data_IF_880459222774
#
_entry.id   IF_880459222774
#
_cell.length_a   1.000
_cell.length_b   1.000
_cell.length_c   1.000
_cell.angle_alpha   90.00
_cell.angle_beta   90.00
_cell.angle_gamma   90.00
#
_symmetry.space_group_name_H-M   'P 1'
#
loop_
_entity.id
_entity.type
_entity.pdbx_description
1 polymer ?
#
# COMPACT_ATOMS: atom_id res chain seq x y z
N UNK A 1 -28.37 -12.43 -57.17
CA UNK A 1 -26.66 -11.97 -56.88
C UNK A 1 -27.31 -10.90 -55.48
N UNK A 2 -26.98 -11.21 -54.38
CA UNK A 2 -27.13 -10.55 -52.97
C UNK A 2 -25.73 -10.92 -52.06
N UNK A 3 -25.11 -9.86 -51.73
CA UNK A 3 -24.24 -9.90 -51.22
C UNK A 3 -24.57 -8.91 -50.08
N UNK A 4 -23.63 -9.06 -48.81
CA UNK A 4 -23.21 -8.33 -47.94
C UNK A 4 -24.17 -7.99 -46.84
N UNK A 5 -24.08 -7.83 -45.43
CA UNK A 5 -22.20 -8.29 -44.41
C UNK A 5 -22.81 -8.99 -43.39
N UNK A 6 -21.92 -9.58 -42.92
CA UNK A 6 -21.44 -9.49 -41.13
C UNK A 6 -20.73 -8.78 -40.70
N UNK A 7 -21.15 -7.68 -40.04
CA UNK A 7 -20.55 -7.01 -39.21
C UNK A 7 -20.22 -8.11 -37.59
N UNK A 8 -18.55 -7.60 -37.74
CA UNK A 8 -17.55 -8.46 -37.00
C UNK A 8 -17.75 -7.41 -35.54
N UNK A 9 -18.31 -7.77 -34.92
CA UNK A 9 -18.39 -6.85 -33.47
C UNK A 9 -17.12 -6.76 -33.12
N UNK A 10 -15.73 -6.25 -32.53
CA UNK A 10 -14.87 -6.16 -31.88
C UNK A 10 -15.22 -5.84 -30.87
N UNK A 11 -15.22 -6.99 -29.69
CA UNK A 11 -15.41 -6.47 -28.28
C UNK A 11 -13.90 -6.37 -27.85
N UNK A 12 -13.81 -5.01 -27.68
CA UNK A 12 -13.06 -4.98 -26.90
C UNK A 12 -13.09 -5.13 -25.48
N UNK A 13 -11.80 -5.82 -25.37
CA UNK A 13 -11.82 -6.46 -23.99
C UNK A 13 -11.53 -5.15 -23.28
N UNK A 14 -12.08 -4.79 -21.99
CA UNK A 14 -11.77 -3.65 -21.35
C UNK A 14 -11.60 -4.61 -19.91
N UNK A 15 -10.11 -4.75 -19.24
CA UNK A 15 -9.51 -5.42 -18.62
C UNK A 15 -9.52 -4.62 -17.66
N UNK A 16 -10.54 -4.48 -16.85
CA UNK A 16 -10.79 -3.70 -15.58
C UNK A 16 -11.02 -4.84 -14.56
N UNK A 17 -10.62 -4.41 -13.40
CA UNK A 17 -10.48 -5.79 -12.29
C UNK A 17 -12.19 -5.77 -11.97
N UNK A 18 -12.69 -7.04 -11.39
CA UNK A 18 -14.52 -6.85 -11.22
C UNK A 18 -14.57 -6.30 -10.21
N UNK A 19 -15.31 -4.95 -10.42
CA UNK A 19 -15.51 -4.00 -8.94
C UNK A 19 -16.20 -5.39 -8.02
N UNK A 20 -15.89 -5.37 -6.72
CA UNK A 20 -16.29 -6.43 -5.74
C UNK A 20 -17.42 -5.37 -4.78
N UNK A 21 -18.59 -5.89 -4.70
CA UNK A 21 -19.35 -4.91 -3.37
C UNK A 21 -18.79 -5.92 -2.11
N UNK A 22 -18.23 -5.18 -1.35
CA UNK A 22 -18.11 -5.55 0.19
C UNK A 22 -19.24 -6.20 1.14
N UNK A 23 -19.98 -5.22 1.38
CA UNK A 23 -21.33 -4.83 1.98
C UNK A 23 -22.15 -3.35 1.89
N UNK A 24 -23.07 -3.92 1.81
CA UNK A 24 -24.14 -3.12 2.34
C UNK A 24 -24.30 -2.81 4.08
N UNK A 25 -24.39 -1.57 4.68
CA UNK A 25 -24.34 -0.92 5.84
C UNK A 25 -26.01 -0.97 6.04
N UNK A 26 -26.34 -0.63 7.28
CA UNK A 26 -27.92 -0.16 8.04
C UNK A 26 -28.17 1.17 7.41
N UNK A 27 -27.71 1.99 6.91
CA UNK A 27 -27.69 3.08 6.37
C UNK A 27 -27.56 3.02 5.01
N UNK A 28 -27.74 1.88 4.34
CA UNK A 28 -27.98 1.69 2.93
C UNK A 28 -27.00 2.05 2.30
N UNK A 29 -25.81 1.86 2.74
CA UNK A 29 -24.58 2.48 1.55
C UNK A 29 -24.21 1.41 1.34
N UNK A 30 -23.66 0.95 -0.10
CA UNK A 30 -22.80 -0.40 -0.47
C UNK A 30 -21.80 0.23 -0.38
N UNK A 31 -20.81 -0.32 0.27
CA UNK A 31 -19.04 -0.31 0.51
C UNK A 31 -18.86 -1.20 -0.66
N UNK A 32 -17.72 -0.66 -2.00
CA UNK A 32 -17.00 -1.33 -2.94
C UNK A 32 -15.76 -1.17 -3.01
N UNK A 33 -14.81 -2.07 -3.24
CA UNK A 33 -13.89 -1.74 -3.95
C UNK A 33 -13.14 -2.57 -5.35
N UNK A 34 -12.46 -2.03 -6.30
CA UNK A 34 -11.67 -2.42 -7.72
C UNK A 34 -10.15 -1.87 -7.75
N UNK A 35 -9.92 -2.99 -8.26
CA UNK A 35 -8.19 -2.85 -8.28
C UNK A 35 -8.42 -1.53 -9.91
N UNK A 36 -7.66 -1.13 -10.01
CA UNK A 36 -7.48 0.23 -10.55
C UNK A 36 -6.50 0.17 -11.45
N UNK A 37 -5.95 0.26 -13.04
CA UNK A 37 -4.66 0.85 -13.46
C UNK A 37 -4.08 2.02 -12.61
N UNK A 38 -2.67 1.84 -11.97
CA UNK A 38 -1.98 2.98 -11.33
C UNK A 38 -1.93 4.23 -12.14
N UNK A 39 -1.97 5.02 -12.10
CA UNK A 39 -2.15 6.58 -12.76
C UNK A 39 -0.22 6.62 -13.28
N UNK A 40 -0.06 6.92 -14.50
CA UNK A 40 1.33 7.36 -14.66
C UNK A 40 1.87 8.99 -13.98
N UNK A 41 1.21 9.84 -13.62
CA UNK A 41 1.50 11.08 -12.79
C UNK A 41 2.27 10.62 -12.01
N UNK A 42 1.35 9.44 -11.01
CA UNK A 42 1.38 8.97 -9.52
C UNK A 42 2.70 8.01 -9.38
N UNK A 43 2.44 6.97 -10.49
CA UNK A 43 4.29 6.38 -10.95
C UNK A 43 5.03 7.14 -10.46
N UNK A 44 5.19 8.00 -11.13
CA UNK A 44 6.62 9.40 -11.38
C UNK A 44 6.73 10.04 -10.05
N UNK A 45 5.18 10.71 -9.56
CA UNK A 45 5.73 11.29 -8.44
C UNK A 45 5.95 10.21 -7.25
N UNK A 46 6.01 8.94 -6.81
CA UNK A 46 6.01 8.21 -6.03
C UNK A 46 7.67 7.69 -6.38
N UNK A 47 8.06 7.67 -7.72
CA UNK A 47 9.64 7.36 -8.16
C UNK A 47 10.54 8.68 -7.29
N UNK A 48 9.80 9.99 -7.78
CA UNK A 48 10.51 11.43 -7.51
C UNK A 48 10.59 10.58 -5.75
N UNK A 49 9.88 10.65 -4.97
CA UNK A 49 9.43 10.84 -3.53
C UNK A 49 10.39 9.64 -2.99
N UNK A 50 10.99 8.32 -4.10
CA UNK A 50 11.54 7.76 -3.54
C UNK A 50 13.13 8.07 -3.65
N UNK A 51 13.45 8.44 -4.78
CA UNK A 51 14.85 8.92 -5.20
C UNK A 51 15.39 9.85 -4.37
N UNK A 52 14.43 10.86 -3.87
CA UNK A 52 14.28 11.83 -2.83
C UNK A 52 15.38 11.14 -1.62
N UNK A 53 14.76 10.10 -0.85
CA UNK A 53 14.80 9.37 0.37
C UNK A 53 16.08 8.49 0.30
N UNK A 54 16.70 8.18 -0.89
CA UNK A 54 17.99 7.69 -1.14
C UNK A 54 19.08 8.83 -1.54
N UNK A 55 18.79 10.04 -1.14
CA UNK A 55 20.23 11.05 -0.77
C UNK A 55 20.35 10.99 0.34
N UNK A 56 22.22 10.93 1.02
CA UNK A 56 22.39 10.89 2.32
C UNK A 56 21.66 11.75 3.09
N UNK A 57 20.79 11.97 3.75
CA UNK A 57 20.12 12.71 5.17
C UNK A 57 21.77 13.85 5.56
N UNK A 58 22.09 14.85 4.96
CA UNK A 58 22.74 15.76 5.75
C UNK A 58 22.77 15.71 7.22
N UNK A 59 23.21 15.83 8.57
CA UNK A 59 23.26 15.41 9.73
C UNK A 59 23.01 16.35 10.70
N UNK A 60 22.28 16.81 10.35
CA UNK A 60 21.05 17.20 11.84
C UNK A 60 19.48 17.51 11.54
N UNK A 61 19.32 16.05 11.97
CA UNK A 61 18.25 16.78 12.23
C UNK A 61 17.75 15.67 13.78
N UNK A 62 17.37 15.98 14.98
CA UNK A 62 17.22 15.03 16.24
C UNK A 62 16.34 14.34 16.30
N UNK A 63 16.52 13.52 15.39
CA UNK A 63 15.24 12.10 15.59
C UNK A 63 15.49 11.13 16.65
N UNK A 64 15.31 11.53 18.40
CA UNK A 64 14.95 11.17 19.45
C UNK A 64 13.76 10.57 19.48
N UNK A 65 14.39 9.43 19.80
CA UNK A 65 13.17 8.40 20.00
C UNK A 65 12.75 7.20 19.29
N UNK A 66 13.77 6.36 19.78
CA UNK A 66 13.28 4.84 18.81
C UNK A 66 14.75 3.84 18.76
N UNK A 67 15.67 4.53 18.90
CA UNK A 67 17.36 4.10 18.25
C UNK A 67 18.11 2.95 19.31
N UNK A 68 17.64 3.21 20.82
CA UNK A 68 18.14 2.95 21.69
C UNK A 68 18.22 1.83 22.22
N UNK A 69 17.55 0.55 21.44
CA UNK A 69 17.51 -1.01 21.78
C UNK A 69 17.62 -2.05 20.37
N UNK A 70 18.59 -1.33 19.80
CA UNK A 70 18.81 -2.67 18.47
C UNK A 70 20.21 -2.59 18.90
N UNK A 71 20.69 -3.69 19.47
CA UNK A 71 22.02 -3.91 19.69
C UNK A 71 22.25 -4.27 18.40
N UNK A 72 23.56 -3.63 17.59
CA UNK A 72 23.94 -2.94 16.55
C UNK A 72 25.33 -4.11 16.22
N UNK A 73 25.52 -5.01 17.57
CA UNK A 73 26.79 -5.81 17.06
C UNK A 73 26.79 -7.26 16.06
N UNK A 74 25.42 -7.70 15.51
CA UNK A 74 25.04 -8.76 14.86
C UNK A 74 24.63 -8.31 14.08
N UNK A 75 24.66 -8.71 12.47
CA UNK A 75 23.49 -9.19 11.39
C UNK A 75 23.12 -10.54 11.34
N UNK A 76 21.99 -10.62 11.94
CA UNK A 76 21.10 -11.67 11.82
C UNK A 76 20.36 -11.79 10.34
N UNK A 77 20.44 -12.61 9.54
CA UNK A 77 19.82 -12.85 8.28
C UNK A 77 18.56 -13.20 8.49
N UNK A 78 18.43 -13.72 9.18
CA UNK A 78 16.92 -14.79 9.76
C UNK A 78 16.08 -13.73 10.33
N UNK A 79 16.35 -12.73 11.06
CA UNK A 79 15.76 -11.39 11.82
C UNK A 79 15.47 -10.79 10.74
N UNK A 80 14.34 -10.56 9.85
CA UNK A 80 13.58 -9.68 9.02
C UNK A 80 12.91 -8.80 10.30
N UNK A 81 13.33 -7.59 10.20
CA UNK A 81 13.05 -6.49 10.72
C UNK A 81 12.01 -5.19 10.02
N UNK A 82 10.87 -4.57 10.50
CA UNK A 82 10.46 -3.21 9.97
C UNK A 82 11.04 -2.05 10.46
N UNK A 83 12.10 -1.98 9.53
CA UNK A 83 12.40 -0.20 9.76
C UNK A 83 11.97 0.57 9.08
N UNK A 84 10.23 1.17 9.94
CA UNK A 84 9.45 1.81 9.18
C UNK A 84 8.78 3.02 10.50
N UNK A 85 7.83 3.89 10.63
CA UNK A 85 7.15 4.12 11.55
C UNK A 85 5.54 3.45 11.65
N UNK A 86 5.17 2.97 12.66
CA UNK A 86 3.87 1.64 12.94
C UNK A 86 3.05 2.11 12.84
N UNK A 87 1.99 3.30 12.94
CA UNK A 87 1.03 3.85 12.51
C UNK A 87 0.84 5.47 11.71
N UNK A 88 0.40 5.88 11.19
CA UNK A 88 -0.12 6.65 10.59
C UNK A 88 -1.17 6.94 9.62
N UNK A 89 -1.78 8.20 9.54
CA UNK A 89 -2.84 8.70 8.64
C UNK A 89 -2.83 9.07 7.29
N UNK A 90 -3.22 8.09 6.54
CA UNK A 90 -3.36 8.28 5.23
C UNK A 90 -4.09 9.61 4.70
N UNK A 91 -5.42 9.43 5.39
CA UNK A 91 -6.29 10.52 4.88
C UNK A 91 -6.86 10.56 6.38
N UNK A 92 -7.09 12.11 5.79
CA UNK A 92 -8.30 12.77 7.41
C UNK A 92 -9.09 13.51 6.84
N UNK A 93 -10.90 13.38 7.32
CA UNK A 93 -11.74 14.33 6.80
C UNK A 93 -11.86 14.56 5.12
N UNK A 94 -11.68 13.80 4.72
CA UNK A 94 -11.88 14.02 2.91
C UNK A 94 -10.76 14.82 2.47
N UNK A 95 -9.95 14.49 2.90
CA UNK A 95 -8.42 15.59 2.62
C UNK A 95 -7.55 14.90 2.97
N UNK A 96 -6.71 14.78 1.93
CA UNK A 96 -5.26 13.61 1.96
C UNK A 96 -4.43 14.72 2.82
N UNK A 97 -3.62 14.10 4.09
CA UNK A 97 -2.95 14.85 5.23
C UNK A 97 -1.48 15.08 4.51
N UNK A 98 -1.48 15.85 3.23
CA UNK A 98 0.19 15.97 2.98
C UNK A 98 1.19 16.22 3.76
N UNK A 99 0.63 16.20 5.43
CA UNK A 99 1.51 16.45 6.48
C UNK A 99 2.05 14.63 6.86
N UNK A 100 1.65 13.99 6.31
CA UNK A 100 2.79 12.41 6.30
C UNK A 100 4.35 12.88 6.10
N UNK A 101 5.00 13.29 7.33
CA UNK A 101 6.36 12.53 6.83
C UNK A 101 6.33 10.95 6.60
N UNK A 102 5.94 10.84 4.92
CA UNK A 102 5.96 9.92 4.33
C UNK A 102 6.63 8.42 4.93
N UNK A 103 5.36 7.93 5.94
CA UNK A 103 5.57 6.27 6.84
C UNK A 103 5.74 5.20 5.54
N UNK A 104 6.58 4.60 5.60
CA UNK A 104 7.21 3.63 5.10
C UNK A 104 7.78 2.43 6.06
N UNK A 105 7.57 1.16 5.84
CA UNK A 105 8.26 0.22 5.83
C UNK A 105 8.93 -0.68 5.42
N UNK A 106 9.89 -1.41 5.67
CA UNK A 106 11.29 -2.05 4.99
C UNK A 106 10.98 -3.60 5.88
N UNK A 107 11.57 -4.54 5.00
CA UNK A 107 11.99 -5.77 5.70
C UNK A 107 13.05 -5.99 5.58
N UNK A 108 14.17 -5.94 6.06
CA UNK A 108 15.66 -6.19 5.90
C UNK A 108 16.14 -6.70 7.33
N UNK A 109 17.26 -7.63 7.20
CA UNK A 109 17.85 -8.38 7.90
C UNK A 109 18.23 -7.04 8.92
N UNK A 110 18.62 -7.72 10.55
CA UNK A 110 18.65 -7.17 11.53
C UNK A 110 20.01 -6.16 11.40
N UNK A 111 19.94 -5.11 11.64
CA UNK A 111 21.07 -4.16 11.57
C UNK A 111 21.99 -3.95 10.37
N UNK A 112 21.22 -4.15 9.39
CA UNK A 112 21.23 -3.72 7.93
C UNK A 112 20.60 -2.49 7.30
N UNK A 113 21.24 -1.85 6.49
CA UNK A 113 20.12 -1.29 6.12
C UNK A 113 20.13 -1.50 4.01
N UNK A 114 18.83 0.08 3.84
CA UNK A 114 19.03 -0.59 2.43
C UNK A 114 19.65 -0.19 1.36
N UNK A 115 20.64 0.44 1.72
CA UNK A 115 21.96 1.11 0.94
C UNK A 115 22.73 -0.14 1.30
N UNK A 116 22.93 -1.05 2.01
CA UNK A 116 23.81 -2.02 1.96
C UNK A 116 23.50 -3.45 1.43
N UNK A 117 22.29 -3.78 0.46
CA UNK A 117 21.77 -4.49 -0.20
C UNK A 117 21.63 -3.90 -1.68
N UNK A 118 21.57 -5.07 -2.24
CA UNK A 118 21.72 -5.06 -4.06
C UNK A 118 20.76 -5.75 -4.80
N UNK A 119 20.60 -5.74 -6.08
CA UNK A 119 19.64 -6.27 -6.62
C UNK A 119 17.99 -6.07 -6.31
N UNK A 120 17.97 -4.91 -6.16
CA UNK A 120 16.31 -4.61 -5.65
C UNK A 120 15.65 -4.56 -7.33
N UNK A 121 14.31 -4.85 -7.38
CA UNK A 121 13.94 -4.52 -8.44
C UNK A 121 13.14 -3.12 -8.90
N UNK A 122 12.88 -2.79 -10.05
CA UNK A 122 11.89 -1.34 -10.17
C UNK A 122 10.51 -1.73 -9.24
N UNK A 123 10.21 -0.09 -9.02
CA UNK A 123 9.39 0.11 -8.41
C UNK A 123 8.34 -0.42 -8.60
N UNK A 124 7.22 -1.43 -8.29
CA UNK A 124 5.96 -2.02 -8.34
C UNK A 124 4.69 -1.01 -7.73
N UNK A 125 3.39 -0.90 -8.52
CA UNK A 125 2.70 -0.24 -8.08
C UNK A 125 1.31 -0.99 -8.28
N UNK A 126 0.37 -1.02 -7.02
CA UNK A 126 -1.08 -1.74 -6.95
C UNK A 126 -2.04 -0.48 -6.45
N UNK A 127 -3.20 -0.15 -7.29
CA UNK A 127 -3.95 1.17 -6.82
C UNK A 127 -5.37 0.26 -6.91
N UNK A 128 -5.82 0.58 -5.24
CA UNK A 128 -7.34 0.22 -4.85
C UNK A 128 -8.04 2.07 -4.85
N UNK A 129 -9.60 1.54 -5.50
CA UNK A 129 -10.49 2.82 -5.70
C UNK A 129 -11.35 1.88 -4.40
N UNK A 130 -11.79 2.34 -2.98
CA UNK A 130 -12.74 1.99 -2.92
C UNK A 130 -13.96 3.65 -2.62
N UNK A 131 -14.93 3.08 -2.90
CA UNK A 131 -16.23 4.22 -2.90
C UNK A 131 -17.37 3.70 -1.83
N UNK A 132 -18.28 4.16 -1.81
CA UNK A 132 -19.24 4.04 -1.18
C UNK A 132 -21.05 4.74 -1.90
N UNK A 133 -21.75 3.79 -1.99
CA UNK A 133 -23.08 4.44 -2.94
C UNK A 133 -24.33 3.79 -2.17
N UNK A 134 -24.83 5.25 -1.73
CA UNK A 134 -26.13 5.63 -0.86
C UNK A 134 -27.07 4.72 -2.22
N UNK A 135 -28.48 4.44 -1.14
CA UNK A 135 -29.75 4.48 -1.59
C UNK A 135 -30.75 4.69 -3.21
N UNK A 136 -29.71 5.92 -3.14
CA UNK A 136 -30.08 6.85 -4.08
C UNK A 136 -28.87 6.91 -5.20
N UNK A 137 -27.92 5.84 -5.31
CA UNK A 137 -27.29 5.49 -6.52
C UNK A 137 -26.01 6.65 -6.60
N UNK A 138 -25.93 7.21 -5.14
CA UNK A 138 -24.92 8.61 -5.27
C UNK A 138 -23.85 8.34 -4.76
N UNK A 139 -22.75 8.55 -5.01
CA UNK A 139 -21.47 7.84 -4.36
C UNK A 139 -20.97 9.05 -2.78
N UNK A 140 -21.33 8.45 -2.26
CA UNK A 140 -20.95 9.56 -0.84
C UNK A 140 -19.40 9.65 -0.34
N UNK A 141 -18.57 8.20 -0.90
CA UNK A 141 -17.35 8.57 -0.59
C UNK A 141 -16.44 7.98 -1.80
N UNK A 142 -15.19 8.36 -1.69
CA UNK A 142 -14.52 7.53 -3.42
C UNK A 142 -12.89 8.00 -2.74
N UNK A 143 -12.24 6.71 -2.72
CA UNK A 143 -10.73 7.03 -2.02
C UNK A 143 -10.17 6.11 -3.41
N UNK A 144 -9.20 6.56 -3.44
CA UNK A 144 -8.20 5.95 -4.24
C UNK A 144 -6.42 5.94 -3.56
N UNK A 145 -6.34 4.89 -3.49
CA UNK A 145 -5.07 4.53 -2.80
C UNK A 145 -3.93 3.79 -3.72
N UNK A 146 -2.41 3.86 -3.26
CA UNK A 146 -1.49 3.30 -4.08
C UNK A 146 -0.54 1.97 -3.50
N UNK A 147 -0.44 1.14 -3.30
CA UNK A 147 0.77 0.20 -2.40
C UNK A 147 2.08 0.02 -4.11
N UNK A 148 3.13 0.08 -2.85
CA UNK A 148 4.14 0.75 -3.81
C UNK A 148 5.40 0.12 -2.98
N UNK A 149 5.80 -0.47 -3.72
CA UNK A 149 7.53 -1.15 -3.19
C UNK A 149 8.04 -1.83 -3.85
N UNK A 150 9.71 -2.08 -3.99
CA UNK A 150 11.03 -2.83 -3.98
C UNK A 150 11.16 -4.07 -3.66
N UNK A 151 11.37 -5.37 -4.51
CA UNK A 151 11.85 -6.61 -3.69
C UNK A 151 12.82 -7.04 -4.63
N UNK A 152 13.54 -8.34 -3.93
CA UNK A 152 14.61 -8.76 -4.70
C UNK A 152 15.88 -8.32 -3.82
N UNK A 153 16.16 -7.71 -3.13
CA UNK A 153 16.92 -7.23 -2.05
C UNK A 153 17.57 -7.90 -1.72
N UNK A 154 19.00 -8.29 -1.93
CA UNK A 154 20.21 -9.30 -1.41
C UNK A 154 21.44 -8.40 -0.56
N UNK A 155 21.31 -8.83 0.38
CA UNK A 155 22.69 -9.02 1.57
C UNK A 155 23.85 -10.20 1.14
N UNK A 156 25.01 -9.51 0.88
CA UNK A 156 25.79 -10.52 0.44
C UNK A 156 25.84 -11.68 -0.65
N UNK A 157 24.69 -11.16 -1.87
CA UNK A 157 24.40 -11.70 -2.58
C UNK A 157 23.17 -13.40 -2.02
N UNK A 158 22.69 -12.81 -0.78
CA UNK A 158 21.79 -13.91 0.07
C UNK A 158 20.52 -13.36 0.60
N UNK A 159 19.46 -13.85 0.40
CA UNK A 159 18.00 -13.54 0.94
C UNK A 159 17.16 -12.71 0.07
N UNK A 160 15.76 -12.41 0.10
CA UNK A 160 15.01 -11.98 -0.49
C UNK A 160 14.40 -10.54 0.02
N UNK A 161 14.90 -9.81 0.29
CA UNK A 161 14.03 -8.96 1.26
C UNK A 161 13.07 -7.33 0.62
N UNK A 162 13.04 -6.62 1.07
CA UNK A 162 11.83 -5.48 0.72
C UNK A 162 12.01 -4.20 1.27
N UNK A 163 11.92 -3.72 -0.20
CA UNK A 163 12.30 -1.73 0.64
C UNK A 163 11.22 -1.15 0.49
N UNK A 164 10.84 -0.30 1.16
CA UNK A 164 10.15 1.16 0.93
C UNK A 164 8.48 1.09 0.41
N UNK A 165 7.95 -0.64 1.01
CA UNK A 165 6.71 -0.65 1.12
C UNK A 165 5.87 0.23 1.53
N UNK A 166 4.83 1.13 0.44
CA UNK A 166 4.26 2.27 1.08
C UNK A 166 2.87 2.34 0.60
N UNK A 167 2.08 2.67 1.47
CA UNK A 167 0.36 3.31 1.22
C UNK A 167 0.30 4.23 0.60
N UNK A 168 0.04 5.14 -0.29
CA UNK A 168 -0.12 6.57 -0.88
C UNK A 168 -1.86 6.97 -1.19
N UNK A 169 -2.18 7.77 -0.43
CA UNK A 169 -3.33 8.14 -0.89
C UNK A 169 -3.24 9.07 -2.27
N UNK A 170 -4.13 9.00 -3.34
CA UNK A 170 -4.01 9.60 -4.69
C UNK A 170 -5.50 10.55 -4.53
N UNK A 171 -6.24 9.75 -4.74
CA UNK A 171 -7.71 10.95 -4.82
C UNK A 171 -8.50 10.33 -3.54
N UNK A 172 -9.24 11.78 -3.11
CA UNK A 172 -10.34 11.65 -2.00
C UNK A 172 -11.27 12.30 -2.52
N UNK A 173 -12.71 12.08 -2.39
CA UNK A 173 -13.95 13.35 -2.39
C UNK A 173 -14.48 12.25 -1.53
N UNK A 174 -15.28 13.10 -0.92
CA UNK A 174 -16.67 12.71 0.02
C UNK A 174 -17.07 13.88 0.13
N UNK A 175 -18.78 13.49 0.37
CA UNK A 175 -19.75 13.91 -0.08
C UNK A 175 -20.26 14.81 1.38
N UNK A 176 -20.87 15.93 1.66
CA UNK A 176 -21.32 16.60 2.57
C UNK A 176 -22.01 15.33 3.95
N UNK A 177 -21.67 15.50 5.34
CA UNK A 177 -22.28 14.64 6.34
C UNK A 177 -21.53 13.42 6.26
N UNK A 178 -20.40 13.11 5.89
CA UNK A 178 -19.83 11.70 5.91
C UNK A 178 -18.01 12.57 5.91
N UNK A 179 -17.44 11.71 6.69
CA UNK A 179 -16.05 12.21 7.02
C UNK A 179 -15.27 10.46 6.78
N UNK A 180 -14.19 10.95 6.11
CA UNK A 180 -13.40 9.46 5.93
C UNK A 180 -12.18 9.46 6.23
N UNK A 181 -11.77 8.17 6.89
CA UNK A 181 -10.45 8.33 7.09
C UNK A 181 -9.37 6.84 6.70
N UNK A 182 -8.29 7.20 6.49
CA UNK A 182 -7.76 5.59 5.63
C UNK A 182 -6.62 5.74 6.92
N UNK A 183 -6.17 4.62 7.45
CA UNK A 183 -4.90 4.73 8.19
C UNK A 183 -3.93 3.75 7.92
N UNK A 184 -2.38 2.96 7.76
CA UNK A 184 -2.03 2.24 8.49
C UNK A 184 -2.02 1.48 10.10
N UNK A 185 -2.93 0.87 10.06
CA UNK A 185 -3.23 0.44 11.44
C UNK A 185 -2.14 -0.81 12.22
N UNK A 186 -1.75 -1.44 11.58
CA UNK A 186 -0.67 -2.71 11.73
C UNK A 186 0.79 -2.85 10.73
N UNK A 187 1.97 -3.18 10.75
CA UNK A 187 2.92 -3.82 9.96
C UNK A 187 3.68 -4.51 10.74
N UNK A 188 3.95 -6.00 10.52
CA UNK A 188 4.21 -6.87 10.84
C UNK A 188 5.55 -7.97 9.28
N UNK A 189 6.82 -7.96 10.04
CA UNK A 189 7.53 -8.61 8.82
C UNK A 189 7.87 -9.88 9.65
N UNK A 190 8.51 -10.93 8.69
CA UNK A 190 8.40 -12.25 9.06
C UNK A 190 9.46 -12.88 8.28
N UNK A 191 10.20 -13.66 8.32
CA UNK A 191 10.58 -14.45 7.42
C UNK A 191 9.68 -15.51 7.19
N UNK A 192 9.54 -15.93 5.66
CA UNK A 192 8.92 -16.80 4.77
C UNK A 192 10.40 -18.05 4.77
N UNK A 193 11.52 -18.00 4.45
CA UNK A 193 12.39 -18.48 3.38
C UNK A 193 12.89 -19.28 4.90
N UNK A 194 14.09 -19.34 4.94
CA UNK A 194 15.08 -20.25 6.21
C UNK A 194 16.29 -19.39 6.18
N UNK A 195 17.14 -19.87 7.72
CA UNK A 195 18.01 -19.00 8.06
C UNK A 195 19.58 -18.13 7.12
N UNK A 196 19.51 -19.37 6.22
CA UNK A 196 20.52 -18.90 5.18
C UNK A 196 20.06 -18.74 3.80
N UNK A 197 19.09 -18.78 3.89
CA UNK A 197 17.92 -18.19 2.14
C UNK A 197 16.54 -17.72 2.66
N UNK A 198 16.50 -16.14 3.33
CA UNK A 198 15.83 -15.83 4.16
C UNK A 198 14.85 -14.95 2.96
N UNK A 199 13.50 -15.27 3.23
CA UNK A 199 12.77 -14.59 2.15
C UNK A 199 11.79 -13.65 3.23
N UNK A 200 12.00 -12.26 3.47
CA UNK A 200 11.21 -11.16 4.14
C UNK A 200 9.39 -11.49 2.85
N UNK A 201 8.90 -11.08 4.19
CA UNK A 201 7.39 -10.94 4.23
C UNK A 201 6.93 -9.83 5.21
N UNK A 202 5.86 -8.77 4.44
CA UNK A 202 5.94 -7.82 5.35
C UNK A 202 4.27 -7.63 5.02
N UNK A 203 3.41 -7.56 6.07
CA UNK A 203 2.29 -7.56 6.19
C UNK A 203 1.75 -6.02 6.67
N UNK A 204 1.27 -5.45 5.93
CA UNK A 204 -0.08 -4.04 6.10
C UNK A 204 -1.32 -3.86 6.51
N UNK A 205 -1.44 -3.68 7.38
CA UNK A 205 -3.03 -3.61 7.50
C UNK A 205 -3.39 -2.40 7.17
N UNK A 206 -4.35 -1.69 6.18
CA UNK A 206 -4.98 -0.70 6.57
C UNK A 206 -6.43 -0.53 7.10
N UNK A 207 -6.65 0.44 7.48
CA UNK A 207 -8.50 0.43 7.90
C UNK A 207 -8.65 1.89 7.27
N UNK A 208 -9.96 1.60 6.77
CA UNK A 208 -10.66 2.70 6.14
C UNK A 208 -12.03 3.17 6.91
N UNK A 209 -11.98 4.15 7.91
CA UNK A 209 -12.88 4.60 8.70
C UNK A 209 -14.01 5.31 7.56
N UNK A 210 -15.08 5.09 7.66
CA UNK A 210 -16.49 6.05 7.24
C UNK A 210 -17.78 6.89 7.96
N UNK A 211 -17.39 7.54 8.46
CA UNK A 211 -18.43 7.93 9.66
C UNK A 211 -19.50 9.11 8.92
N UNK A 212 -20.87 8.88 9.57
CA UNK A 212 -21.74 10.19 9.74
C UNK A 212 -22.01 10.43 11.06
N UNK A 213 -23.16 11.12 10.43
CA UNK A 213 -23.80 11.60 12.25
C UNK A 213 -23.75 10.25 12.88
N UNK A 214 -24.51 9.16 12.32
CA UNK A 214 -24.83 8.30 13.03
C UNK A 214 -24.24 7.14 13.34
N UNK A 215 -23.37 7.11 12.44
CA UNK A 215 -22.48 5.55 12.55
C UNK A 215 -21.45 5.91 12.00
N UNK A 216 -20.30 4.79 12.92
CA UNK A 216 -19.16 4.50 12.08
C UNK A 216 -19.05 2.85 11.40
N UNK A 217 -18.80 2.98 10.08
CA UNK A 217 -18.22 1.84 9.63
C UNK A 217 -16.99 1.75 9.62
N UNK A 218 -15.69 0.62 9.97
CA UNK A 218 -14.34 0.59 9.59
C UNK A 218 -14.46 -1.11 8.57
N UNK A 219 -13.79 -0.74 7.41
CA UNK A 219 -13.23 -1.80 6.12
C UNK A 219 -11.64 -1.65 6.57
N UNK A 220 -11.50 -2.91 6.87
CA UNK A 220 -9.94 -3.53 6.85
C UNK A 220 -9.06 -4.55 6.16
N UNK A 221 -8.43 -3.83 5.21
CA UNK A 221 -7.38 -4.85 4.36
C UNK A 221 -6.26 -5.46 5.01
N UNK A 222 -5.88 -6.31 4.80
CA UNK A 222 -3.98 -7.24 4.72
C UNK A 222 -3.51 -6.67 3.60
N UNK A 223 -2.01 -6.28 3.30
CA UNK A 223 -1.71 -6.39 2.10
C UNK A 223 -0.19 -6.77 2.22
N UNK A 224 0.08 -8.26 1.88
CA UNK A 224 0.90 -9.33 1.93
C UNK A 224 2.30 -8.35 0.95
N UNK A 225 3.20 -7.99 1.11
CA UNK A 225 4.60 -8.30 0.46
C UNK A 225 5.47 -9.18 0.45
N UNK A 226 5.69 -9.35 -0.26
CA UNK A 226 6.96 -10.60 -0.17
C UNK A 226 8.18 -10.10 -1.46
N UNK A 227 9.26 -10.50 -0.48
CA UNK A 227 10.77 -9.57 -1.03
C UNK A 227 11.38 -10.30 -2.47
N UNK A 228 10.19 -11.79 -2.94
CA UNK A 228 10.89 -12.28 -3.87
C UNK A 228 9.44 -12.29 -4.82
N UNK A 229 8.88 -11.19 -4.61
CA UNK A 229 7.75 -11.25 -5.65
C UNK A 229 7.23 -9.63 -6.12
N UNK A 230 6.48 -9.39 -7.28
CA UNK A 230 6.09 -8.37 -7.53
C UNK A 230 4.71 -8.37 -7.35
N UNK A 231 4.06 -9.36 -6.81
CA UNK A 231 2.66 -9.56 -6.56
C UNK A 231 3.03 -9.08 -5.31
N UNK A 232 1.67 -8.55 -4.89
CA UNK A 232 1.11 -7.71 -3.11
C UNK A 232 -0.07 -8.77 -3.40
N UNK A 233 -0.39 -9.75 -2.17
CA UNK A 233 -1.86 -9.84 -1.68
C UNK A 233 -2.48 -9.28 -0.77
N UNK A 234 -3.51 -9.08 -1.00
CA UNK A 234 -4.71 -8.35 -0.66
C UNK A 234 -5.82 -8.79 -0.38
N UNK A 235 -6.08 -8.93 1.38
CA UNK A 235 -7.36 -9.54 1.63
C UNK A 235 -8.30 -8.76 2.48
N UNK A 236 -9.27 -8.54 2.42
CA UNK A 236 -10.22 -8.31 3.25
C UNK A 236 -10.36 -8.67 4.49
N UNK A 237 -10.41 -7.91 5.74
CA UNK A 237 -10.58 -8.44 7.36
C UNK A 237 -11.95 -8.27 7.80
N UNK A 238 -12.50 -9.31 8.13
CA UNK A 238 -13.91 -9.29 8.88
C UNK A 238 -14.16 -9.01 10.19
#
# INVERSE_FOLDING_TARGET
MKKWLLGLVVLQAVSGAAEIELFRDDEGISHRVEEIETATPVKEGVKTLMARRAEPRSSNENAGGLLEELDLAAVVLDKVVNLGKKMWTVVENGRPVVNVKTAYANALPSGVRAEDLENFSSLQFRSFRHYGVNLYGITVYDITYTLAHRFGGQFNGQGAYIESATVLPQNVEVLWGYNVNLNVEQVSAVNLGTKENPIASLAMETGLIVKTVMKEVRIKHLHEFRGDSAAVRSTELN
#
